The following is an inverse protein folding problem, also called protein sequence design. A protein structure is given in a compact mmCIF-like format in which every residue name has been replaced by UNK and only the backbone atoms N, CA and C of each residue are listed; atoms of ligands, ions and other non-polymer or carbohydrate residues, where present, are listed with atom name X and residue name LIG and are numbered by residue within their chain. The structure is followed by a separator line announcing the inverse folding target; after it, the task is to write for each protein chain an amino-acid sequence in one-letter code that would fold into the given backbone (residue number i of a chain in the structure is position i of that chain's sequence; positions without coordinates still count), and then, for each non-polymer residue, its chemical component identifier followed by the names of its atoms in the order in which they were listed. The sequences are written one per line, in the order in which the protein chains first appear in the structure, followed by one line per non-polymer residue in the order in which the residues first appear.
data_IF_916511806830
#
_entry.id   IF_916511806830
#
_cell.length_a   1.000
_cell.length_b   1.000
_cell.length_c   1.000
_cell.angle_alpha   90.00
_cell.angle_beta   90.00
_cell.angle_gamma   90.00
#
_symmetry.space_group_name_H-M   'P 1'
#
loop_
_entity.id
_entity.type
_entity.pdbx_description
1 polymer ?
#
# COMPACT_ATOMS: atom_id res chain seq x y z
N UNK A 1 58.09 -2.17 17.36
CA UNK A 1 57.38 -0.91 16.46
C UNK A 1 56.22 -1.59 16.19
N UNK A 2 55.55 -0.45 16.60
CA UNK A 2 53.60 -0.40 16.28
C UNK A 2 53.26 -0.10 15.01
N UNK A 3 52.43 -0.73 14.75
CA UNK A 3 51.50 -0.26 13.68
C UNK A 3 49.83 -0.56 13.97
N UNK A 4 48.67 0.57 14.50
CA UNK A 4 47.70 0.40 14.79
C UNK A 4 47.20 0.66 13.70
N UNK A 5 45.81 0.31 13.62
CA UNK A 5 45.34 0.07 12.29
C UNK A 5 43.81 0.73 12.79
N UNK A 6 43.71 2.02 11.92
CA UNK A 6 42.78 3.14 12.51
C UNK A 6 41.51 2.48 11.53
N UNK A 7 40.48 2.14 12.38
CA UNK A 7 38.88 1.61 11.97
C UNK A 7 38.42 2.83 11.45
N UNK A 8 38.00 3.55 10.34
CA UNK A 8 36.89 4.43 9.68
C UNK A 8 36.04 3.97 10.56
N UNK A 9 35.25 5.27 11.33
CA UNK A 9 34.35 5.40 11.63
C UNK A 9 33.15 6.01 10.72
N UNK A 10 32.18 5.26 10.60
CA UNK A 10 31.15 5.26 9.48
C UNK A 10 29.99 6.03 10.16
N UNK A 11 29.61 7.71 10.22
CA UNK A 11 29.09 7.83 11.04
C UNK A 11 27.54 8.11 10.12
N UNK A 12 26.37 7.11 10.09
CA UNK A 12 25.43 7.51 8.99
C UNK A 12 24.94 8.54 9.46
N UNK A 13 24.38 9.63 8.87
CA UNK A 13 23.67 10.60 9.35
C UNK A 13 22.32 10.18 10.01
N UNK A 14 21.70 9.90 10.75
CA UNK A 14 20.03 9.35 10.71
C UNK A 14 19.01 10.52 10.99
N UNK A 15 19.57 12.08 10.73
CA UNK A 15 18.83 13.21 11.32
C UNK A 15 18.01 14.04 10.16
N UNK A 16 17.78 13.28 9.15
CA UNK A 16 17.22 14.00 7.42
C UNK A 16 15.48 13.92 7.08
N UNK A 17 15.16 12.80 8.27
CA UNK A 17 13.76 11.93 7.69
C UNK A 17 12.67 12.54 8.52
N UNK A 18 12.81 13.42 9.13
CA UNK A 18 12.03 14.08 10.15
C UNK A 18 10.87 14.85 9.14
N UNK A 19 11.84 16.20 8.58
CA UNK A 19 11.35 17.08 7.57
C UNK A 19 10.33 16.64 6.54
N UNK A 20 10.54 15.52 5.89
CA UNK A 20 9.56 15.24 5.01
C UNK A 20 8.51 15.03 5.29
N UNK A 21 8.55 13.52 6.77
CA UNK A 21 7.22 13.52 6.71
C UNK A 21 6.39 14.31 6.87
N UNK A 22 6.68 14.82 7.42
CA UNK A 22 5.86 16.66 8.06
C UNK A 22 5.19 17.20 7.03
N UNK A 23 5.85 17.72 5.86
CA UNK A 23 5.05 17.80 4.78
C UNK A 23 4.26 17.44 3.93
N UNK A 24 4.55 15.80 3.80
CA UNK A 24 3.90 15.07 3.01
C UNK A 24 2.46 14.62 4.31
N UNK A 25 2.39 14.58 5.95
CA UNK A 25 1.79 14.80 6.15
C UNK A 25 0.29 15.75 6.49
N UNK A 26 0.92 17.38 6.10
CA UNK A 26 0.72 18.30 6.16
C UNK A 26 -0.57 18.65 4.60
N UNK A 27 0.33 17.89 3.89
CA UNK A 27 -0.06 17.51 2.69
C UNK A 27 -1.58 16.81 2.47
N UNK A 28 -1.35 15.66 3.09
CA UNK A 28 -2.75 14.99 3.23
C UNK A 28 -3.24 15.22 3.76
N UNK A 29 -3.43 15.99 5.06
CA UNK A 29 -4.24 17.13 5.80
C UNK A 29 -4.96 18.29 5.36
N UNK A 30 -3.93 18.80 4.19
CA UNK A 30 -4.96 19.68 3.15
C UNK A 30 -5.50 19.09 2.05
N UNK A 31 -5.53 17.72 2.06
CA UNK A 31 -6.51 16.97 0.94
C UNK A 31 -7.49 16.52 1.63
N UNK A 32 -7.61 15.82 3.05
CA UNK A 32 -8.35 15.31 3.67
C UNK A 32 -9.62 16.54 3.84
N UNK A 33 -9.23 18.00 4.19
CA UNK A 33 -10.27 19.05 4.21
C UNK A 33 -10.91 18.98 3.03
N UNK A 34 -10.37 18.76 2.33
CA UNK A 34 -10.75 19.02 0.74
C UNK A 34 -12.19 18.48 0.32
N UNK A 35 -11.43 17.12 0.85
CA UNK A 35 -12.50 15.74 0.18
C UNK A 35 -13.80 16.25 1.31
N UNK A 36 -13.49 16.47 2.60
CA UNK A 36 -14.57 16.53 3.38
C UNK A 36 -15.33 17.67 2.94
N UNK A 37 -14.53 18.97 2.66
CA UNK A 37 -15.25 20.01 2.00
C UNK A 37 -16.46 19.63 0.75
N UNK A 38 -15.86 18.62 -0.19
CA UNK A 38 -16.76 18.30 -1.18
C UNK A 38 -18.11 17.94 -1.31
N UNK A 39 -17.45 17.12 -0.01
CA UNK A 39 -18.54 15.96 0.69
C UNK A 39 -19.38 16.69 0.95
N UNK A 40 -19.46 17.86 1.96
CA UNK A 40 -20.20 18.90 2.23
C UNK A 40 -21.43 19.19 1.31
N UNK A 41 -20.45 20.04 0.61
CA UNK A 41 -21.38 20.72 -0.89
C UNK A 41 -22.08 19.50 -1.50
N UNK A 42 -22.02 18.06 -1.64
CA UNK A 42 -22.91 17.16 -2.37
C UNK A 42 -23.76 16.29 -1.66
N UNK A 43 -23.77 16.81 0.05
CA UNK A 43 -25.19 16.87 0.70
C UNK A 43 -25.99 17.77 0.72
N UNK A 44 -25.30 19.02 0.23
CA UNK A 44 -26.11 20.14 0.18
C UNK A 44 -26.99 20.47 -1.51
N UNK A 45 -25.99 19.52 -2.08
CA UNK A 45 -26.76 19.82 -3.51
C UNK A 45 -27.73 18.44 -3.55
N UNK A 46 -27.21 17.21 -2.72
CA UNK A 46 -28.21 16.17 -2.40
C UNK A 46 -29.48 16.99 -1.62
N UNK A 47 -29.87 17.75 -1.32
CA UNK A 47 -30.83 18.20 -0.16
C UNK A 47 -31.36 19.24 -0.93
N UNK A 48 -30.74 19.64 -2.58
CA UNK A 48 -31.84 20.45 -2.97
C UNK A 48 -32.05 19.77 -4.39
N UNK A 49 -33.89 19.83 -4.96
CA UNK A 49 -34.51 20.99 -4.21
C UNK A 49 -35.62 20.26 -2.90
N UNK A 50 -35.52 19.55 -2.45
CA UNK A 50 -36.63 18.48 -1.91
C UNK A 50 -37.25 19.08 -0.47
N UNK A 51 -36.46 20.33 -0.23
CA UNK A 51 -37.41 20.81 0.71
C UNK A 51 -38.77 21.40 0.11
N UNK A 52 -39.72 20.50 0.14
CA UNK A 52 -40.98 20.63 -0.27
C UNK A 52 -41.82 21.77 0.08
N UNK A 53 -41.36 23.06 0.20
CA UNK A 53 -42.15 24.19 0.95
C UNK A 53 -41.58 25.28 -0.29
N UNK A 54 -42.97 25.93 -0.28
CA UNK A 54 -43.26 27.06 -1.59
C UNK A 54 -42.10 28.06 -1.00
N UNK A 55 -40.80 28.52 -0.87
CA UNK A 55 -39.92 29.19 -0.48
C UNK A 55 -38.63 29.56 -1.40
N UNK A 56 -39.06 30.30 -2.27
CA UNK A 56 -38.26 30.98 -2.81
C UNK A 56 -37.06 31.46 -1.58
N UNK A 57 -37.25 31.99 -0.64
CA UNK A 57 -36.54 31.88 0.69
C UNK A 57 -35.27 31.04 1.12
N UNK A 58 -35.85 29.96 0.96
CA UNK A 58 -35.21 28.75 1.56
C UNK A 58 -34.24 27.94 0.35
N UNK A 59 -34.64 28.63 -0.99
CA UNK A 59 -33.66 28.26 -1.87
C UNK A 59 -32.94 29.15 -2.62
N UNK A 60 -32.99 30.35 -2.13
CA UNK A 60 -32.11 31.37 -2.12
C UNK A 60 -31.34 31.76 -1.23
N UNK A 61 -31.19 31.03 0.25
CA UNK A 61 -30.36 31.18 1.38
C UNK A 61 -29.13 29.55 1.31
N UNK A 62 -30.47 28.33 0.48
CA UNK A 62 -29.16 27.29 0.70
C UNK A 62 -28.06 27.51 -1.03
N UNK A 63 -28.89 28.89 -2.29
CA UNK A 63 -27.90 28.70 -2.52
C UNK A 63 -26.83 29.57 -1.95
N UNK A 64 -26.96 30.11 -1.57
CA UNK A 64 -25.65 31.53 -1.03
C UNK A 64 -24.83 30.23 -0.40
N UNK A 65 -25.11 29.63 0.75
CA UNK A 65 -24.61 28.30 1.09
C UNK A 65 -23.54 27.54 0.24
N UNK A 66 -24.08 27.14 -1.19
CA UNK A 66 -23.69 26.62 -1.57
C UNK A 66 -22.55 26.96 -2.77
N UNK A 67 -22.60 27.97 -3.00
CA UNK A 67 -21.96 29.43 -3.23
C UNK A 67 -20.61 29.51 -2.25
N UNK A 68 -21.06 29.73 -1.04
CA UNK A 68 -19.80 29.66 -0.25
C UNK A 68 -19.05 28.85 -0.26
N UNK A 69 -19.91 27.53 -0.24
CA UNK A 69 -19.37 26.02 -0.06
C UNK A 69 -17.82 25.96 -1.35
N UNK A 70 -18.54 26.40 -2.36
CA UNK A 70 -17.35 25.97 -3.96
C UNK A 70 -16.59 26.87 -3.30
N UNK A 71 -16.70 28.28 -3.13
CA UNK A 71 -15.57 29.32 -3.02
C UNK A 71 -14.35 28.56 -2.12
N UNK A 72 -15.02 28.28 -0.98
CA UNK A 72 -13.92 27.82 0.35
C UNK A 72 -13.19 26.00 -0.47
N UNK A 73 -13.94 25.30 -1.19
CA UNK A 73 -13.66 24.23 -2.02
C UNK A 73 -12.67 24.81 -3.13
N UNK A 74 -12.53 25.93 -4.04
CA UNK A 74 -11.78 26.74 -4.66
C UNK A 74 -10.59 27.24 -4.11
N UNK A 75 -10.63 27.62 -3.10
CA UNK A 75 -9.32 28.09 -2.09
C UNK A 75 -8.81 27.19 -1.40
N UNK A 76 -9.18 25.91 -0.89
CA UNK A 76 -8.63 24.53 -0.81
C UNK A 76 -7.87 24.25 -1.71
N UNK A 77 -8.04 24.04 -3.09
CA UNK A 77 -7.63 23.47 -3.67
C UNK A 77 -6.44 24.28 -4.62
N UNK A 78 -6.50 25.63 -4.42
CA UNK A 78 -5.56 26.55 -4.99
C UNK A 78 -4.04 26.21 -3.63
N UNK A 79 -4.85 26.48 -2.86
CA UNK A 79 -3.10 26.00 -1.44
C UNK A 79 -2.81 24.55 -1.69
N UNK A 80 -3.58 23.63 -2.39
CA UNK A 80 -2.87 22.02 -2.18
C UNK A 80 -1.97 22.73 -3.26
N UNK A 81 -2.83 23.45 -4.83
CA UNK A 81 -2.01 23.29 -6.10
C UNK A 81 -0.36 23.55 -5.68
N UNK A 82 -0.76 25.40 -4.94
CA UNK A 82 0.46 26.18 -4.19
C UNK A 82 1.23 25.22 -3.58
N UNK A 83 1.27 24.41 -2.81
CA UNK A 83 2.22 23.70 -2.10
C UNK A 83 2.44 22.32 -2.96
N UNK A 84 2.09 21.80 -4.00
CA UNK A 84 2.68 21.10 -5.05
C UNK A 84 3.20 21.47 -6.02
N UNK A 85 3.20 22.60 -6.37
CA UNK A 85 3.66 23.73 -6.94
C UNK A 85 5.05 23.69 -6.96
N UNK A 86 4.93 24.94 -5.79
CA UNK A 86 5.79 25.59 -4.81
C UNK A 86 6.23 26.91 -5.14
N UNK A 87 4.95 27.00 -6.58
CA UNK A 87 4.53 28.43 -5.94
C UNK A 87 4.18 28.88 -4.73
N UNK A 88 5.22 29.50 -3.93
CA UNK A 88 4.89 30.35 -2.63
C UNK A 88 5.41 31.87 -2.99
N UNK A 89 4.96 32.13 -4.45
CA UNK A 89 5.13 33.34 -4.33
C UNK A 89 4.00 33.94 -3.69
N UNK A 90 4.53 35.09 -2.42
CA UNK A 90 3.86 36.13 -1.71
C UNK A 90 2.17 35.39 -1.16
N UNK A 91 2.13 35.04 -0.24
CA UNK A 91 0.81 35.74 0.67
C UNK A 91 1.02 34.98 2.12
N UNK A 92 1.66 36.36 2.98
CA UNK A 92 1.68 36.53 4.82
C UNK A 92 0.34 36.71 5.26
N UNK A 93 -0.60 35.78 4.78
CA UNK A 93 -1.65 35.96 6.20
C UNK A 93 -2.81 34.97 6.27
N UNK A 94 -1.85 32.96 6.60
CA UNK A 94 -2.55 32.47 7.42
C UNK A 94 -1.76 31.49 7.83
N UNK A 95 -2.13 31.92 9.56
CA UNK A 95 -1.42 31.33 11.49
C UNK A 95 -1.42 30.03 11.03
N UNK A 96 -1.57 29.08 10.17
CA UNK A 96 -1.81 27.70 10.42
C UNK A 96 -0.59 27.17 9.74
N UNK A 97 0.42 26.96 10.27
CA UNK A 97 1.78 25.54 9.95
C UNK A 97 2.40 26.41 8.33
N UNK A 98 3.64 27.53 8.65
CA UNK A 98 4.71 27.68 8.21
C UNK A 98 5.58 26.75 8.18
N UNK A 99 5.17 25.74 6.56
CA UNK A 99 6.02 24.49 6.14
C UNK A 99 7.20 25.55 5.80
N UNK A 100 8.58 25.67 6.29
CA UNK A 100 9.63 26.06 5.21
C UNK A 100 9.53 25.89 3.96
N UNK A 101 10.11 26.52 3.25
CA UNK A 101 10.18 26.16 1.47
C UNK A 101 10.97 24.97 1.71
N UNK A 102 12.47 25.32 2.47
CA UNK A 102 13.20 24.13 2.21
C UNK A 102 12.98 22.33 2.19
N UNK A 103 11.95 22.63 3.28
CA UNK A 103 11.53 21.43 3.76
C UNK A 103 10.17 20.60 2.40
N UNK A 104 9.79 22.06 1.95
CA UNK A 104 8.84 20.93 0.73
C UNK A 104 9.71 21.03 -0.71
N UNK A 105 10.61 21.67 -1.15
CA UNK A 105 11.64 21.28 -1.84
C UNK A 105 12.36 19.67 -1.63
N UNK A 106 12.42 19.58 -0.41
CA UNK A 106 13.16 18.58 0.08
C UNK A 106 12.31 17.09 0.02
N UNK A 107 11.03 17.38 0.41
CA UNK A 107 9.57 16.53 0.54
C UNK A 107 9.69 15.98 -1.73
N UNK A 108 9.28 17.24 -2.32
CA UNK A 108 9.63 17.04 -3.67
C UNK A 108 10.82 16.58 -4.22
N UNK A 109 11.97 16.54 -4.04
CA UNK A 109 12.75 15.93 -4.26
C UNK A 109 13.08 14.59 -3.96
N UNK A 110 12.83 14.19 -2.66
CA UNK A 110 12.30 12.76 -2.10
C UNK A 110 11.17 12.43 -2.83
N UNK A 111 10.13 12.89 -3.27
CA UNK A 111 9.24 11.85 -4.38
C UNK A 111 9.57 11.84 -5.59
N UNK A 112 10.30 12.33 -6.06
CA UNK A 112 10.73 12.51 -7.34
C UNK A 112 11.83 11.43 -7.88
N UNK A 113 12.98 11.13 -6.20
CA UNK A 113 13.88 10.28 -6.45
C UNK A 113 13.44 9.01 -5.72
N UNK A 114 11.86 8.76 -4.67
CA UNK A 114 12.02 7.49 -3.78
C UNK A 114 10.91 6.96 -4.37
N UNK A 115 9.86 7.98 -4.75
CA UNK A 115 8.29 7.08 -5.25
C UNK A 115 8.33 7.56 -6.68
N UNK A 116 8.76 6.97 -8.00
CA UNK A 116 8.48 7.46 -8.93
C UNK A 116 7.36 6.47 -9.20
N UNK A 117 5.93 7.52 -9.48
CA UNK A 117 4.90 6.59 -9.22
C UNK A 117 4.50 6.14 -11.41
N UNK A 118 4.44 4.55 -11.15
CA UNK A 118 4.93 4.01 -12.66
C UNK A 118 3.37 4.61 -13.57
N UNK A 119 3.78 5.36 -14.65
CA UNK A 119 2.75 5.62 -15.99
C UNK A 119 1.30 4.70 -15.95
N UNK A 120 2.11 3.04 -16.28
CA UNK A 120 1.15 2.21 -16.13
C UNK A 120 -0.20 2.30 -15.07
N UNK A 121 0.52 2.92 -13.79
CA UNK A 121 -0.61 2.50 -12.97
C UNK A 121 -1.57 4.03 -13.19
N UNK A 122 -0.99 5.13 -13.53
CA UNK A 122 -2.13 6.04 -13.92
C UNK A 122 -2.77 5.56 -14.50
N UNK A 123 -2.55 5.17 -15.90
CA UNK A 123 -3.69 4.83 -16.50
C UNK A 123 -4.46 4.27 -16.13
N UNK A 124 -4.27 3.09 -15.16
CA UNK A 124 -5.14 2.16 -14.23
C UNK A 124 -5.74 2.65 -13.61
N UNK A 125 -5.46 3.87 -13.15
CA UNK A 125 -6.48 4.27 -11.97
C UNK A 125 -7.84 5.54 -12.45
N UNK A 126 -6.91 5.53 -13.90
CA UNK A 126 -8.06 6.55 -14.44
C UNK A 126 -9.65 5.79 -15.22
N UNK A 127 -9.10 4.94 -15.44
CA UNK A 127 -10.38 3.76 -15.71
C UNK A 127 -12.09 3.61 -14.56
N UNK A 128 -11.77 4.90 -13.70
CA UNK A 128 -12.36 5.01 -12.97
C UNK A 128 -13.09 3.89 -12.16
N UNK A 129 -13.25 3.66 -10.77
CA UNK A 129 -14.28 2.81 -9.89
C UNK A 129 -14.63 1.86 -9.88
N UNK A 130 -15.23 1.22 -11.56
CA UNK A 130 -15.71 0.31 -11.76
C UNK A 130 -14.85 -0.77 -11.99
N UNK A 131 -13.49 -0.25 -12.83
CA UNK A 131 -12.45 -1.14 -13.61
C UNK A 131 -10.87 -0.34 -13.04
N UNK A 132 -11.18 0.77 -12.01
CA UNK A 132 -9.73 0.85 -11.48
C UNK A 132 -9.10 0.36 -11.02
N UNK A 133 -8.03 -0.44 -11.05
CA UNK A 133 -7.28 -1.44 -10.17
C UNK A 133 -6.60 -0.37 -8.68
N UNK A 134 -6.63 -1.56 -7.86
CA UNK A 134 -6.27 -1.13 -6.43
C UNK A 134 -4.64 -0.59 -6.77
N UNK A 135 -3.95 0.49 -6.22
CA UNK A 135 -2.82 0.35 -6.36
C UNK A 135 -1.82 -0.74 -5.63
N UNK A 136 -2.69 -1.19 -4.19
CA UNK A 136 -1.71 -2.14 -3.69
C UNK A 136 -1.88 -3.87 -4.03
N UNK A 137 -3.17 -3.89 -4.85
CA UNK A 137 -3.30 -4.80 -5.82
C UNK A 137 -2.04 -4.86 -7.10
N UNK A 138 -2.00 -3.72 -7.61
CA UNK A 138 -1.02 -3.39 -9.07
C UNK A 138 0.82 -3.97 -8.15
N UNK A 139 1.34 -3.24 -6.76
CA UNK A 139 2.29 -3.69 -6.71
C UNK A 139 2.54 -4.69 -5.90
N UNK A 140 1.37 -5.52 -5.65
CA UNK A 140 1.45 -7.16 -5.28
C UNK A 140 1.59 -8.21 -6.00
N UNK A 141 1.04 -7.46 -7.61
CA UNK A 141 1.16 -7.97 -8.53
C UNK A 141 2.58 -8.09 -8.83
N UNK A 142 3.23 -6.96 -9.25
CA UNK A 142 4.43 -6.60 -9.76
C UNK A 142 5.44 -7.23 -9.06
N UNK A 143 5.44 -7.31 -7.71
CA UNK A 143 6.28 -8.19 -6.67
C UNK A 143 6.53 -9.74 -7.26
N UNK A 144 4.82 -10.34 -7.16
CA UNK A 144 4.60 -11.72 -7.73
C UNK A 144 5.48 -12.02 -8.77
N UNK A 145 5.27 -10.93 -9.81
CA UNK A 145 5.97 -11.43 -11.43
C UNK A 145 7.70 -11.13 -11.06
N UNK A 146 7.67 -10.14 -10.92
CA UNK A 146 9.33 -9.77 -10.32
C UNK A 146 9.97 -11.60 -9.96
N UNK A 147 9.36 -11.88 -8.74
CA UNK A 147 9.41 -13.02 -8.02
C UNK A 147 9.26 -14.67 -9.07
N UNK A 148 8.15 -14.63 -10.26
CA UNK A 148 8.71 -15.03 -10.81
C UNK A 148 9.15 -15.32 -11.60
N UNK A 149 9.80 -14.37 -12.75
CA UNK A 149 10.90 -14.19 -13.31
C UNK A 149 12.50 -14.23 -12.19
N UNK A 150 12.58 -13.91 -11.56
CA UNK A 150 13.44 -14.21 -10.59
C UNK A 150 13.99 -15.91 -10.67
N UNK A 151 12.92 -16.56 -10.43
CA UNK A 151 13.20 -17.62 -10.32
C UNK A 151 12.99 -18.60 -11.69
N UNK A 152 12.77 -17.45 -12.90
CA UNK A 152 13.01 -18.50 -14.17
C UNK A 152 14.47 -18.04 -14.42
N UNK A 153 15.38 -17.08 -14.12
CA UNK A 153 16.38 -16.93 -14.59
C UNK A 153 17.60 -17.61 -13.51
N UNK A 154 16.93 -17.85 -12.40
CA UNK A 154 17.78 -19.23 -11.77
C UNK A 154 17.71 -20.54 -11.78
N UNK A 155 17.00 -20.88 -12.63
CA UNK A 155 16.29 -22.10 -13.52
C UNK A 155 17.43 -22.26 -14.42
N UNK A 156 17.30 -21.01 -15.55
CA UNK A 156 17.96 -20.85 -16.83
C UNK A 156 19.60 -21.02 -16.31
N UNK A 157 20.24 -20.14 -15.61
CA UNK A 157 21.49 -20.06 -14.95
C UNK A 157 22.07 -21.78 -14.32
N UNK A 158 21.03 -22.23 -13.43
CA UNK A 158 21.19 -23.31 -13.42
C UNK A 158 21.19 -24.59 -14.93
N UNK A 159 20.38 -24.50 -15.56
CA UNK A 159 21.07 -25.28 -17.01
C UNK A 159 22.28 -25.13 -17.63
N UNK A 160 22.71 -24.01 -17.60
CA UNK A 160 24.10 -23.41 -18.47
C UNK A 160 25.23 -24.02 -17.24
N UNK A 161 25.01 -23.73 -16.32
CA UNK A 161 26.42 -24.44 -15.12
C UNK A 161 25.87 -25.71 -15.51
N UNK A 162 25.01 -26.53 -15.89
CA UNK A 162 25.14 -28.08 -16.08
C UNK A 162 25.77 -28.55 -17.28
N UNK A 163 24.87 -27.43 -17.97
CA UNK A 163 25.97 -27.66 -19.75
C UNK A 163 27.46 -27.36 -19.75
N UNK A 164 28.01 -26.27 -18.92
CA UNK A 164 29.50 -25.70 -18.80
C UNK A 164 30.17 -27.13 -18.03
N UNK A 165 29.41 -27.67 -17.56
CA UNK A 165 30.26 -28.91 -16.78
C UNK A 165 29.85 -30.28 -17.55
N UNK A 166 29.41 -30.34 -18.92
CA UNK A 166 29.42 -31.64 -18.96
C UNK A 166 30.23 -31.05 -20.29
N UNK A 167 30.45 -29.80 -20.81
CA UNK A 167 31.47 -29.45 -21.92
C UNK A 167 32.96 -29.94 -21.27
N UNK A 168 33.19 -29.24 -20.22
CA UNK A 168 34.41 -29.21 -19.29
C UNK A 168 34.98 -30.88 -19.19
N UNK A 169 33.52 -31.49 -18.78
CA UNK A 169 33.72 -32.89 -18.62
C UNK A 169 33.95 -33.98 -19.78
N UNK A 170 33.59 -33.57 -21.18
CA UNK A 170 33.26 -33.62 -22.57
C UNK A 170 34.93 -33.41 -23.09
N UNK A 171 35.70 -31.77 -22.84
CA UNK A 171 36.75 -31.73 -23.18
C UNK A 171 38.25 -32.07 -22.38
N UNK A 172 37.68 -32.24 -21.42
CA UNK A 172 38.96 -33.52 -20.53
C UNK A 172 39.03 -35.03 -20.50
N UNK A 173 37.93 -35.10 -21.14
CA UNK A 173 37.88 -36.83 -21.94
C UNK A 173 38.98 -36.80 -23.06
N UNK A 174 38.62 -36.22 -24.09
CA UNK A 174 39.64 -35.75 -25.41
C UNK A 174 40.75 -35.69 -25.19
N UNK A 175 41.24 -34.87 -24.04
CA UNK A 175 42.74 -34.44 -23.71
C UNK A 175 43.12 -35.82 -23.04
N UNK A 176 42.72 -36.72 -22.59
CA UNK A 176 43.48 -38.17 -22.12
C UNK A 176 43.20 -39.18 -23.01
N UNK A 177 42.45 -38.89 -24.19
CA UNK A 177 42.72 -39.93 -25.21
C UNK A 177 43.29 -39.96 -26.03
N UNK A 178 44.66 -39.38 -25.77
CA UNK A 178 45.95 -39.33 -27.13
C UNK A 178 46.34 -41.00 -26.95
N UNK A 179 45.58 -41.31 -28.42
CA UNK A 179 46.17 -42.76 -29.60
C UNK A 179 46.47 -43.61 -28.51
N UNK A 180 45.58 -44.54 -28.45
CA UNK A 180 46.01 -45.68 -28.93
C UNK A 180 45.20 -46.15 -30.42
N UNK A 181 45.45 -46.28 -31.34
CA UNK A 181 45.44 -46.71 -32.27
C UNK A 181 44.89 -48.10 -32.64
N UNK A 182 43.88 -48.66 -32.40
CA UNK A 182 43.06 -50.37 -32.08
C UNK A 182 41.80 -49.73 -32.73
N UNK A 183 42.38 -50.12 -34.29
CA UNK A 183 40.99 -50.02 -35.31
C UNK A 183 40.12 -51.51 -35.02
N UNK A 184 38.89 -51.57 -34.17
CA UNK A 184 37.77 -52.84 -34.24
C UNK A 184 36.64 -52.05 -34.93
N UNK A 185 36.42 -52.56 -36.06
CA UNK A 185 34.95 -52.12 -36.57
C UNK A 185 34.33 -52.66 -35.52
N UNK A 186 32.93 -51.76 -35.77
CA UNK A 186 31.69 -52.30 -34.71
C UNK A 186 31.20 -53.25 -35.94
N UNK A 187 30.90 -54.23 -35.21
CA UNK A 187 30.07 -55.09 -35.44
C UNK A 187 28.80 -55.18 -34.75
N UNK A 188 27.94 -54.94 -35.83
CA UNK A 188 26.41 -54.68 -35.70
C UNK A 188 25.50 -55.54 -35.28
N UNK A 189 25.71 -55.62 -34.14
CA UNK A 189 24.77 -57.08 -33.75
C UNK A 189 23.26 -56.21 -33.72
N UNK A 190 22.49 -57.07 -34.60
CA UNK A 190 21.13 -56.69 -34.62
C UNK A 190 20.62 -57.06 -33.34
N UNK A 191 19.80 -56.62 -32.72
CA UNK A 191 18.88 -57.60 -31.67
C UNK A 191 17.29 -56.85 -32.54
N UNK A 192 16.51 -57.81 -32.80
CA UNK A 192 15.03 -57.54 -33.62
C UNK A 192 14.03 -57.22 -32.46
N UNK A 193 13.13 -56.46 -32.82
CA UNK A 193 12.05 -56.03 -32.02
C UNK A 193 10.78 -57.22 -31.43
N UNK A 194 10.67 -57.95 -30.51
CA UNK A 194 9.68 -58.45 -30.21
C UNK A 194 8.25 -57.35 -29.79
N UNK A 195 7.64 -57.21 -30.32
CA UNK A 195 6.22 -56.36 -30.15
C UNK A 195 5.53 -57.90 -29.59
N UNK A 196 5.34 -57.47 -27.94
CA UNK A 196 4.06 -58.42 -27.58
C UNK A 196 3.29 -56.88 -26.79
N UNK A 197 1.97 -56.63 -26.84
CA UNK A 197 0.69 -55.43 -26.22
C UNK A 197 0.51 -56.77 -25.11
N UNK A 198 0.71 -56.15 -23.61
CA UNK A 198 -0.42 -55.73 -22.77
C UNK A 198 -0.64 -54.78 -22.74
N UNK A 199 -2.53 -54.54 -22.69
CA UNK A 199 -3.07 -53.47 -21.71
C UNK A 199 -3.74 -54.20 -21.01
N UNK A 200 -3.23 -53.46 -19.65
CA UNK A 200 -4.43 -53.67 -18.37
C UNK A 200 -3.99 -52.48 -17.53
N UNK A 201 -5.02 -51.69 -17.63
CA UNK A 201 -5.43 -50.60 -16.64
C UNK A 201 -5.79 -51.54 -15.12
N UNK A 202 -4.83 -50.51 -14.03
CA UNK A 202 -5.45 -50.76 -12.91
C UNK A 202 -4.65 -49.59 -11.93
N UNK A 203 -5.04 -48.43 -11.68
CA UNK A 203 -5.22 -47.55 -10.58
C UNK A 203 -4.40 -48.11 -9.22
N UNK A 204 -3.56 -47.57 -9.20
CA UNK A 204 -3.10 -47.10 -8.22
C UNK A 204 -1.89 -45.93 -7.64
N UNK A 205 -2.69 -45.10 -6.91
CA UNK A 205 -1.66 -43.52 -6.82
C UNK A 205 -1.07 -43.66 -5.37
N UNK A 206 0.21 -44.34 -5.55
CA UNK A 206 1.03 -44.52 -4.59
C UNK A 206 2.18 -43.05 -4.43
N UNK A 207 1.73 -42.66 -3.07
CA UNK A 207 2.33 -41.21 -2.83
C UNK A 207 3.79 -41.75 -1.98
N UNK A 208 4.69 -41.23 -3.34
CA UNK A 208 5.99 -41.58 -2.90
C UNK A 208 6.59 -40.44 -2.07
N UNK A 209 6.45 -40.18 -0.62
CA UNK A 209 7.21 -39.56 -0.31
C UNK A 209 8.88 -39.71 -0.39
N UNK A 210 9.32 -39.01 -1.38
CA UNK A 210 10.77 -38.72 -1.02
C UNK A 210 11.04 -37.64 0.43
N UNK A 211 11.56 -38.52 1.20
CA UNK A 211 12.24 -38.12 2.54
C UNK A 211 13.51 -37.62 1.76
N UNK A 212 13.80 -36.21 1.82
CA UNK A 212 14.57 -34.95 1.51
C UNK A 212 15.50 -35.19 3.03
N UNK A 213 16.35 -35.81 3.14
CA UNK A 213 17.18 -35.84 4.56
C UNK A 213 17.44 -34.16 4.61
N UNK A 214 16.96 -33.87 5.82
CA UNK A 214 17.63 -32.45 6.31
C UNK A 214 18.32 -32.33 6.94
N UNK A 215 19.93 -32.05 6.18
CA UNK A 215 20.71 -31.85 6.14
C UNK A 215 21.33 -30.33 6.80
N UNK A 216 21.18 -30.76 8.14
CA UNK A 216 21.81 -29.91 9.44
C UNK A 216 22.94 -29.03 9.21
N UNK A 217 22.89 -27.88 8.74
CA UNK A 217 24.46 -27.10 9.38
C UNK A 217 23.65 -26.23 10.23
N UNK A 218 24.32 -26.56 11.91
CA UNK A 218 24.20 -25.64 12.34
C UNK A 218 25.35 -24.36 12.41
N UNK A 219 25.31 -23.22 12.09
CA UNK A 219 25.61 -22.23 12.45
C UNK A 219 25.07 -20.91 13.16
N UNK A 220 24.48 -20.86 14.51
CA UNK A 220 24.64 -20.14 15.60
C UNK A 220 24.80 -18.44 15.00
N UNK A 221 23.13 -18.11 15.24
CA UNK A 221 23.24 -16.50 15.56
C UNK A 221 21.39 -16.38 15.98
N UNK A 222 21.89 -15.98 17.51
CA UNK A 222 20.97 -15.96 18.29
C UNK A 222 19.47 -15.09 18.51
N UNK A 223 18.18 -15.45 18.55
CA UNK A 223 17.46 -14.13 18.61
C UNK A 223 16.90 -13.95 19.97
N UNK A 224 17.84 -12.19 20.01
CA UNK A 224 16.93 -11.99 21.71
C UNK A 224 15.62 -11.85 21.73
N UNK A 225 15.06 -13.33 22.84
CA UNK A 225 14.07 -13.31 23.00
C UNK A 225 13.87 -11.85 23.57
N UNK A 226 12.71 -11.08 23.12
CA UNK A 226 12.03 -10.25 24.10
C UNK A 226 10.87 -10.58 25.04
N UNK A 227 11.35 -10.33 26.23
CA UNK A 227 10.40 -10.79 27.30
C UNK A 227 9.27 -9.77 27.07
N UNK A 228 7.81 -10.10 27.43
CA UNK A 228 6.78 -8.67 27.58
C UNK A 228 6.58 -9.01 29.24
N UNK A 229 5.82 -8.01 29.63
CA UNK A 229 5.24 -7.85 31.18
C UNK A 229 5.95 -7.04 31.69
N UNK A 230 5.43 -6.27 32.86
CA UNK A 230 4.35 -5.53 32.57
C UNK A 230 4.26 -4.14 33.17
N UNK A 231 2.94 -3.46 33.08
CA UNK A 231 2.52 -2.04 33.35
C UNK A 231 3.29 -1.81 34.70
N UNK A 232 3.51 -0.56 35.07
CA UNK A 232 4.23 0.29 36.20
C UNK A 232 3.60 1.80 36.22
N UNK A 233 2.74 2.36 36.90
CA UNK A 233 2.76 3.48 37.31
C UNK A 233 4.10 4.66 37.10
N UNK A 234 3.26 5.83 36.59
CA UNK A 234 3.89 7.04 36.27
C UNK A 234 2.99 7.97 37.20
N UNK A 235 3.67 8.32 38.00
CA UNK A 235 3.83 9.66 39.33
C UNK A 235 3.97 10.66 38.41
N UNK A 236 2.49 11.25 38.60
CA UNK A 236 2.26 12.63 38.60
C UNK A 236 2.34 13.73 39.97
N UNK A 237 3.49 14.43 39.46
CA UNK A 237 3.85 15.48 40.87
C UNK A 237 2.83 16.13 40.59
N UNK A 238 2.49 17.06 41.59
CA UNK A 238 1.28 17.80 42.20
C UNK A 238 2.58 18.87 41.91
N UNK A 239 2.28 20.36 41.30
CA UNK A 239 2.65 21.36 41.66
C UNK A 239 1.86 22.25 41.61
N UNK A 240 1.03 22.59 42.89
CA UNK A 240 0.46 24.01 43.54
C UNK A 240 -0.05 24.87 42.88
N UNK A 241 -1.22 25.70 42.52
CA UNK A 241 -1.46 27.04 42.86
C UNK A 241 -2.18 27.58 42.02
N UNK A 242 -3.53 28.09 42.79
CA UNK A 242 -4.42 28.96 42.43
C UNK A 242 -5.26 28.90 41.05
N UNK A 243 -6.66 28.41 41.46
CA UNK A 243 -7.92 29.41 42.32
C UNK A 243 -8.63 30.21 41.26
N UNK A 244 -9.30 30.15 41.41
CA UNK A 244 -10.84 30.59 40.80
C UNK A 244 -11.82 29.96 41.01
N UNK A 245 -12.93 29.52 41.46
CA UNK A 245 -14.38 30.33 42.10
C UNK A 245 -15.44 30.18 41.41
N UNK A 246 -16.17 29.17 41.44
CA UNK A 246 -17.86 29.19 41.56
C UNK A 246 -18.74 29.64 40.19
N UNK A 247 -19.20 28.67 39.95
CA UNK A 247 -21.02 28.89 39.46
C UNK A 247 -21.62 27.49 38.45
N UNK A 248 -22.01 26.56 39.63
CA UNK A 248 -23.66 26.27 39.74
C UNK A 248 -24.37 26.36 38.62
N UNK A 249 -24.97 24.94 38.73
CA UNK A 249 -26.00 24.09 38.24
C UNK A 249 -26.66 24.43 36.33
N UNK A 250 -26.60 23.08 36.31
CA UNK A 250 -28.39 22.57 36.32
C UNK A 250 -28.41 21.20 35.96
N UNK A 251 -28.98 20.44 36.71
CA UNK A 251 -29.83 19.10 36.21
C UNK A 251 -31.11 19.12 35.58
N UNK A 252 -31.27 18.62 34.17
CA UNK A 252 -32.22 18.47 33.89
C UNK A 252 -32.77 16.83 33.39
N UNK A 253 -32.96 15.77 34.03
CA UNK A 253 -33.81 15.13 33.56
C UNK A 253 -35.14 15.27 32.88
N UNK A 254 -35.39 14.75 31.96
CA UNK A 254 -36.95 14.65 31.08
C UNK A 254 -37.38 12.75 30.61
N UNK A 255 -37.54 12.58 31.33
CA UNK A 255 -38.32 11.08 30.85
C UNK A 255 -39.45 11.67 30.07
N UNK A 256 -40.50 11.42 28.87
CA UNK A 256 -41.31 11.65 28.60
C UNK A 256 -41.71 10.80 27.52
N UNK A 257 -42.38 9.54 27.92
CA UNK A 257 -42.63 8.28 26.94
C UNK A 257 -44.59 9.19 26.50
N UNK A 258 -45.38 9.18 25.33
CA UNK A 258 -46.41 8.77 24.91
C UNK A 258 -46.45 8.45 23.23
N UNK A 259 -46.68 7.19 22.85
CA UNK A 259 -48.05 7.08 22.64
C UNK A 259 -48.58 7.08 21.31
N UNK A 260 -48.97 6.15 20.65
CA UNK A 260 -49.84 5.65 19.73
C UNK A 260 -50.07 6.29 18.52
N UNK A 261 -50.95 6.25 17.39
CA UNK A 261 -51.07 6.08 16.34
C UNK A 261 -52.58 6.63 15.95
N UNK A 262 -53.01 7.49 15.11
CA UNK A 262 -53.62 6.16 14.25
C UNK A 262 -53.81 6.73 12.43
N UNK A 263 -53.98 5.39 11.98
CA UNK A 263 -54.99 4.82 10.93
C UNK A 263 -55.99 5.96 10.49
N UNK A 264 -55.16 6.58 9.32
CA UNK A 264 -55.86 7.41 8.15
C UNK A 264 -56.60 5.90 7.30
N UNK A 265 -57.80 6.02 7.18
CA UNK A 265 -58.85 5.25 6.12
C UNK A 265 -58.49 6.36 5.00
N UNK A 266 -57.88 5.64 4.04
CA UNK A 266 -58.50 6.17 2.88
C UNK A 266 -59.83 6.00 2.13
N UNK A 267 -61.30 6.85 2.35
CA UNK A 267 -62.08 6.74 1.74
C UNK A 267 -62.00 6.86 -0.11
N UNK A 268 -62.95 5.12 -0.56
CA UNK A 268 -62.60 4.89 -1.99
C UNK A 268 -64.39 5.66 -2.33
N UNK A 269 -63.80 6.80 -2.96
CA UNK A 269 -64.97 7.41 -3.59
C UNK A 269 -65.56 6.73 -5.12
N UNK A 270 -66.45 5.92 -5.06
CA UNK A 270 -67.21 5.24 -6.01
C UNK A 270 -67.64 6.64 -7.37
N UNK A 271 -67.29 6.85 -8.79
CA UNK A 271 -68.34 7.61 -9.64
C UNK A 271 -69.41 6.41 -9.74
N UNK A 272 -70.72 6.99 -10.09
CA UNK A 272 -72.00 7.01 -10.37
C UNK A 272 -72.46 7.94 -11.17
N UNK A 273 -73.42 7.48 -12.87
CA UNK A 273 -73.36 6.32 -13.35
C UNK A 273 -73.01 6.99 -14.52
#
# INVERSE_FOLDING_TARGET
MSKAAATPSSEVPTKINSSNTAAGEYLLERLRILLNRLQAAAEILHKWPEAGGDSAKIHNETATELIASIRKIVLAARTIERHINGSSQHETTTPAGIIPKEALEAFRKSLDTKCPIPLDLLDLLDVGAIFGMNPQIYARGLIKESMRQLSGLERRKRGLVMLADAIEAGMAKCDGDDIVTGSQKPEISKSEPSADTNAKEENETSVVKTKCDDGTVTDSQKPGVLKSEPTAATNVKEEDGKGIVTGDTNKRTRDETHDEEPVVKKERVHPSP
#
